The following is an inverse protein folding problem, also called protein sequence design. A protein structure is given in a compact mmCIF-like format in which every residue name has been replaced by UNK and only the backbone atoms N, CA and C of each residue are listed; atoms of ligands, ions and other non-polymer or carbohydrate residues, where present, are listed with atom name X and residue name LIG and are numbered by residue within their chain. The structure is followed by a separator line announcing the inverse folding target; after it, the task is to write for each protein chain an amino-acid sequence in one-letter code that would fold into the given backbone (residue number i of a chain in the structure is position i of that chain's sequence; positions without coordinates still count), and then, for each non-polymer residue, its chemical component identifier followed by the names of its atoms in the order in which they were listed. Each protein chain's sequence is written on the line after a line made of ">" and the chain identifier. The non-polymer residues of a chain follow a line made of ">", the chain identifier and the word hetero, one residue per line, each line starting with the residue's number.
data_IF_433938258698
#
_entry.id   IF_433938258698
#
_cell.length_a   1.000
_cell.length_b   1.000
_cell.length_c   1.000
_cell.angle_alpha   90.00
_cell.angle_beta   90.00
_cell.angle_gamma   90.00
#
_symmetry.space_group_name_H-M   'P 1'
#
loop_
_entity.id
_entity.type
_entity.pdbx_description
1 polymer ?
#
# COMPACT_ATOMS: atom_id res chain seq x y z
N UNK A 1 18.84 -21.09 50.19
CA UNK A 1 19.15 -21.92 51.96
C UNK A 1 19.96 -22.43 52.36
N UNK A 2 21.02 -22.83 51.60
CA UNK A 2 22.63 -23.67 52.03
C UNK A 2 23.32 -22.06 52.54
N UNK A 3 23.63 -21.20 51.75
CA UNK A 3 24.35 -20.32 52.19
C UNK A 3 24.13 -19.50 53.29
N UNK A 4 22.98 -19.46 54.15
CA UNK A 4 22.65 -19.02 55.39
C UNK A 4 22.80 -20.34 56.64
N UNK A 5 22.86 -21.26 56.14
CA UNK A 5 23.46 -22.49 57.08
C UNK A 5 25.02 -22.25 57.22
N UNK A 6 25.75 -22.04 56.19
CA UNK A 6 27.24 -21.70 55.99
C UNK A 6 26.93 -20.86 56.71
N UNK A 7 26.94 -19.70 56.33
CA UNK A 7 27.36 -18.38 57.24
C UNK A 7 27.13 -18.82 58.98
N UNK A 8 25.80 -19.39 59.16
CA UNK A 8 25.53 -19.70 60.73
C UNK A 8 26.64 -20.44 61.32
N UNK A 9 27.03 -21.28 60.81
CA UNK A 9 27.70 -22.80 60.98
C UNK A 9 29.42 -21.83 60.98
N UNK A 10 30.01 -21.15 60.40
CA UNK A 10 31.20 -20.65 60.07
C UNK A 10 30.97 -19.23 61.85
N UNK A 11 29.96 -18.23 61.84
CA UNK A 11 29.60 -17.05 62.48
C UNK A 11 29.30 -18.05 64.08
N UNK A 12 28.95 -19.31 64.13
CA UNK A 12 28.86 -20.39 65.02
C UNK A 12 30.18 -20.84 65.58
N UNK A 13 31.07 -21.06 64.65
CA UNK A 13 32.60 -21.52 64.75
C UNK A 13 33.54 -20.09 65.64
N UNK A 14 33.68 -19.27 64.56
CA UNK A 14 34.28 -17.47 65.55
C UNK A 14 33.49 -17.38 66.28
N UNK A 15 32.33 -17.69 66.67
CA UNK A 15 31.76 -17.27 68.08
C UNK A 15 32.36 -18.09 69.42
N UNK A 16 32.40 -19.68 69.21
CA UNK A 16 32.67 -20.76 70.14
C UNK A 16 34.03 -20.47 70.50
N UNK A 17 34.76 -19.99 69.28
CA UNK A 17 36.70 -19.60 69.69
C UNK A 17 37.09 -18.37 70.32
N UNK A 18 35.84 -17.30 70.09
CA UNK A 18 36.11 -15.60 70.83
C UNK A 18 35.70 -15.68 72.16
N UNK A 19 34.55 -16.68 72.51
CA UNK A 19 33.90 -16.87 73.77
C UNK A 19 35.00 -16.44 75.15
N UNK A 20 35.89 -17.62 75.12
CA UNK A 20 36.57 -17.31 76.15
C UNK A 20 37.90 -16.45 76.34
N UNK A 21 37.98 -15.22 74.80
CA UNK A 21 39.17 -14.08 75.12
C UNK A 21 38.20 -12.91 75.38
N UNK A 22 36.82 -13.04 75.18
CA UNK A 22 35.94 -11.61 75.62
C UNK A 22 35.40 -11.52 76.86
N UNK A 23 36.18 -12.46 78.15
CA UNK A 23 35.32 -12.98 79.23
C UNK A 23 36.96 -13.17 80.17
N UNK A 24 37.71 -11.99 79.61
CA UNK A 24 39.14 -11.88 80.68
C UNK A 24 38.32 -10.28 81.40
N UNK A 25 37.46 -11.28 82.59
CA UNK A 25 36.32 -10.19 83.18
C UNK A 25 35.89 -11.25 84.03
N UNK A 26 36.69 -11.48 84.68
CA UNK A 26 36.29 -12.27 86.14
C UNK A 26 35.88 -13.61 86.23
N UNK A 27 36.12 -14.89 86.79
CA UNK A 27 35.33 -16.08 87.11
C UNK A 27 34.31 -16.61 86.05
N UNK A 28 34.41 -17.56 85.08
CA UNK A 28 34.62 -19.18 85.72
C UNK A 28 35.39 -19.55 84.39
N UNK A 29 37.04 -19.80 84.83
CA UNK A 29 37.91 -21.10 84.41
C UNK A 29 37.48 -22.06 84.79
N UNK A 30 36.69 -22.89 84.25
CA UNK A 30 35.87 -24.23 84.64
C UNK A 30 36.18 -25.18 83.32
N UNK A 31 36.79 -25.16 82.74
CA UNK A 31 37.40 -26.58 82.15
C UNK A 31 38.61 -26.76 81.29
N UNK A 32 39.50 -25.61 81.36
CA UNK A 32 40.79 -26.23 80.61
C UNK A 32 41.54 -25.72 81.11
N UNK A 33 42.06 -26.84 82.13
CA UNK A 33 43.55 -26.49 83.19
C UNK A 33 44.70 -26.61 81.52
N UNK A 34 45.80 -25.98 82.32
CA UNK A 34 47.66 -25.93 82.40
C UNK A 34 47.71 -25.89 80.93
N UNK A 35 47.03 -26.70 79.92
CA UNK A 35 47.41 -27.13 78.50
C UNK A 35 46.63 -26.88 77.31
N UNK A 36 45.44 -25.33 77.86
CA UNK A 36 44.13 -24.80 76.57
C UNK A 36 45.10 -24.53 75.88
N UNK A 37 46.39 -24.16 75.79
CA UNK A 37 46.63 -23.50 74.14
C UNK A 37 46.63 -24.79 73.38
N UNK A 38 46.91 -25.64 73.29
CA UNK A 38 46.86 -26.83 72.18
C UNK A 38 45.28 -27.32 71.34
N UNK A 39 44.38 -26.79 72.29
CA UNK A 39 43.31 -27.26 71.63
C UNK A 39 42.62 -26.19 70.86
N UNK A 40 42.90 -25.09 71.39
CA UNK A 40 42.56 -24.29 70.77
C UNK A 40 43.00 -23.96 69.55
N UNK A 41 44.40 -24.43 69.25
CA UNK A 41 44.72 -23.87 68.07
C UNK A 41 43.99 -25.19 67.19
N UNK A 42 44.11 -26.25 67.24
CA UNK A 42 43.52 -27.20 66.97
C UNK A 42 42.09 -27.25 66.21
N UNK A 43 41.35 -26.47 67.14
CA UNK A 43 40.10 -25.93 66.59
C UNK A 43 39.69 -25.08 65.58
N UNK A 44 41.02 -24.07 65.95
CA UNK A 44 41.11 -22.67 65.16
C UNK A 44 41.49 -23.27 62.96
N UNK A 45 42.24 -24.22 63.45
CA UNK A 45 42.87 -25.18 62.36
C UNK A 45 41.52 -26.15 61.82
N UNK A 46 41.13 -26.80 62.27
CA UNK A 46 39.32 -27.15 61.82
C UNK A 46 38.81 -26.19 61.23
N UNK A 47 38.24 -25.10 62.05
CA UNK A 47 37.26 -24.38 61.41
C UNK A 47 38.06 -23.65 59.92
N UNK A 48 39.59 -23.17 59.73
CA UNK A 48 40.18 -22.67 59.04
C UNK A 48 39.91 -23.97 57.70
N UNK A 49 40.25 -24.88 57.85
CA UNK A 49 39.94 -26.24 56.91
C UNK A 49 39.09 -26.01 56.72
N UNK A 50 37.81 -25.94 57.41
CA UNK A 50 36.37 -26.47 57.30
C UNK A 50 36.07 -25.18 56.06
N UNK A 51 36.73 -23.98 56.22
CA UNK A 51 36.36 -22.58 55.85
C UNK A 51 36.88 -22.49 53.97
N UNK A 52 38.08 -23.53 54.18
CA UNK A 52 38.98 -23.38 52.64
C UNK A 52 37.93 -24.28 52.14
N UNK A 53 37.96 -25.27 52.64
CA UNK A 53 37.13 -26.71 51.49
C UNK A 53 35.36 -25.77 51.05
N UNK A 54 34.82 -25.46 51.84
CA UNK A 54 33.61 -25.05 52.12
C UNK A 54 33.36 -23.87 51.00
N UNK A 55 34.40 -22.99 51.04
CA UNK A 55 34.60 -21.94 50.32
C UNK A 55 35.62 -22.20 48.96
N UNK A 56 36.26 -22.78 48.93
CA UNK A 56 36.66 -23.39 47.70
C UNK A 56 35.41 -23.84 46.70
N UNK A 57 34.86 -24.97 47.37
CA UNK A 57 33.82 -25.47 46.72
C UNK A 57 32.68 -24.47 46.08
N UNK A 58 32.82 -23.85 46.83
CA UNK A 58 31.28 -22.92 46.35
C UNK A 58 31.75 -21.78 45.77
N UNK A 59 32.94 -20.85 46.34
CA UNK A 59 33.38 -19.93 45.48
C UNK A 59 33.50 -20.00 44.10
N UNK A 60 34.15 -21.34 43.58
CA UNK A 60 34.63 -21.85 42.28
C UNK A 60 33.63 -21.70 41.29
N UNK A 61 32.31 -22.05 41.83
CA UNK A 61 31.60 -22.50 40.57
C UNK A 61 30.84 -21.11 40.19
N UNK A 62 30.45 -20.10 40.48
CA UNK A 62 29.60 -18.69 40.16
C UNK A 62 31.20 -17.88 39.79
N UNK A 63 32.52 -18.00 39.83
CA UNK A 63 33.70 -17.39 39.28
C UNK A 63 33.41 -17.96 37.55
N UNK A 64 33.64 -19.31 37.43
CA UNK A 64 33.17 -20.34 36.01
C UNK A 64 32.13 -19.53 35.25
N UNK A 65 30.96 -19.89 36.19
CA UNK A 65 29.69 -19.16 35.71
C UNK A 65 29.65 -17.93 35.04
N UNK A 66 30.37 -16.93 35.81
CA UNK A 66 30.35 -15.81 35.27
C UNK A 66 30.94 -15.18 34.20
N UNK A 67 32.28 -16.05 34.05
CA UNK A 67 33.55 -16.11 32.24
C UNK A 67 32.60 -16.76 31.66
N UNK A 68 32.44 -17.87 31.72
CA UNK A 68 31.20 -18.94 30.60
C UNK A 68 29.76 -18.32 29.77
N UNK A 69 29.23 -17.31 31.35
CA UNK A 69 28.53 -16.27 30.72
C UNK A 69 28.92 -14.99 29.94
N UNK A 70 30.05 -14.50 30.18
CA UNK A 70 30.58 -13.22 29.69
C UNK A 70 30.97 -13.86 28.16
N UNK A 71 32.07 -15.10 27.93
CA UNK A 71 32.07 -15.47 26.65
C UNK A 71 30.85 -16.40 25.54
N UNK A 72 30.11 -16.53 26.51
CA UNK A 72 28.74 -16.89 25.58
C UNK A 72 28.05 -15.78 25.19
N UNK A 73 27.90 -14.81 25.77
CA UNK A 73 27.36 -13.25 25.21
C UNK A 73 28.27 -12.81 24.24
N UNK A 74 29.82 -13.01 24.61
CA UNK A 74 30.73 -12.43 23.46
C UNK A 74 30.25 -12.67 21.90
N UNK A 75 30.11 -14.33 22.23
CA UNK A 75 30.12 -15.43 21.15
C UNK A 75 28.69 -14.87 20.45
N UNK A 76 27.46 -14.80 20.96
CA UNK A 76 26.20 -14.54 20.33
C UNK A 76 26.25 -12.83 19.95
N UNK A 77 26.82 -12.25 21.18
CA UNK A 77 26.38 -10.62 20.31
C UNK A 77 27.56 -10.80 18.83
N UNK A 78 28.35 -11.64 18.62
CA UNK A 78 29.35 -11.45 17.64
C UNK A 78 28.18 -12.37 16.47
N UNK A 79 28.09 -13.67 16.42
CA UNK A 79 27.29 -14.03 15.67
C UNK A 79 25.79 -13.07 15.41
N UNK A 80 25.65 -12.70 16.14
CA UNK A 80 24.61 -12.10 15.96
C UNK A 80 24.25 -10.71 15.39
N UNK A 81 25.88 -10.28 15.53
CA UNK A 81 25.69 -8.99 14.59
C UNK A 81 26.52 -9.55 12.98
N UNK A 82 27.00 -10.28 13.18
CA UNK A 82 27.41 -11.13 11.29
C UNK A 82 25.89 -11.16 10.66
N UNK A 83 24.60 -11.88 11.51
CA UNK A 83 23.40 -12.47 10.74
C UNK A 83 22.87 -11.20 10.79
N UNK A 84 23.16 -9.88 11.41
CA UNK A 84 22.39 -8.51 10.88
C UNK A 84 22.71 -7.98 9.50
N UNK A 85 23.81 -7.89 9.92
CA UNK A 85 24.82 -7.61 8.15
C UNK A 85 24.54 -8.12 7.38
N UNK A 86 24.19 -9.72 7.45
CA UNK A 86 23.81 -10.53 5.92
C UNK A 86 21.91 -9.92 5.59
N UNK A 87 21.43 -9.96 7.23
CA UNK A 87 20.30 -9.86 6.70
C UNK A 87 20.26 -8.39 6.24
N UNK A 88 20.61 -7.47 6.44
CA UNK A 88 20.76 -6.40 5.66
C UNK A 88 21.10 -6.60 4.45
N UNK A 89 22.39 -7.04 4.26
CA UNK A 89 22.61 -7.09 2.94
C UNK A 89 21.20 -7.33 1.88
N UNK A 90 20.80 -8.63 2.54
CA UNK A 90 19.48 -9.48 1.85
C UNK A 90 18.02 -8.27 1.61
N UNK A 91 18.46 -7.57 3.30
CA UNK A 91 17.15 -6.78 2.98
C UNK A 91 17.74 -5.59 1.84
N UNK A 92 18.76 -5.20 1.41
CA UNK A 92 18.78 -3.99 0.65
C UNK A 92 18.68 -4.67 -0.60
N UNK A 93 18.90 -5.42 -1.09
CA UNK A 93 19.16 -6.32 -1.88
C UNK A 93 17.80 -6.37 -2.84
N UNK A 94 16.79 -7.06 -2.08
CA UNK A 94 15.68 -7.45 -2.06
C UNK A 94 15.00 -6.17 -2.15
N UNK A 95 15.04 -4.87 -1.55
CA UNK A 95 14.36 -3.45 -1.91
C UNK A 95 14.83 -3.09 -2.68
N UNK A 96 15.93 -2.84 -3.22
CA UNK A 96 16.80 -2.55 -4.37
C UNK A 96 15.68 -3.25 -5.89
N UNK A 97 15.81 -4.47 -5.73
CA UNK A 97 14.93 -5.06 -6.25
C UNK A 97 13.72 -4.71 -6.91
N UNK A 98 13.00 -4.46 -5.83
CA UNK A 98 11.67 -4.42 -5.29
C UNK A 98 11.17 -3.03 -6.03
N UNK A 99 12.27 -2.33 -5.89
CA UNK A 99 12.21 -0.38 -6.38
C UNK A 99 12.44 -0.72 -7.76
N UNK A 100 13.20 -1.27 -8.25
CA UNK A 100 13.44 -1.14 -10.09
C UNK A 100 12.49 -2.08 -10.59
N UNK A 101 11.95 -3.25 -9.92
CA UNK A 101 10.40 -3.83 -10.38
C UNK A 101 8.99 -2.91 -10.41
N UNK A 102 8.94 -2.06 -9.42
CA UNK A 102 8.25 -1.03 -8.89
C UNK A 102 8.32 0.01 -10.10
N UNK A 103 9.60 0.35 -10.52
CA UNK A 103 9.94 2.07 -11.73
C UNK A 103 9.42 0.52 -13.08
N UNK A 104 9.99 -0.05 -13.36
CA UNK A 104 9.60 -1.10 -14.89
C UNK A 104 7.90 -1.04 -14.78
N UNK A 105 7.53 -1.76 -13.49
CA UNK A 105 6.09 -1.91 -13.89
C UNK A 105 5.52 -0.39 -13.75
N UNK A 106 5.75 0.53 -12.92
CA UNK A 106 5.12 1.79 -13.61
C UNK A 106 4.99 2.68 -14.83
N UNK A 107 6.92 2.19 -15.47
CA UNK A 107 6.46 2.27 -16.95
C UNK A 107 6.22 1.97 -17.74
N UNK A 108 5.41 0.49 -17.45
CA UNK A 108 5.06 -0.57 -18.29
C UNK A 108 3.52 0.38 -18.17
N UNK A 109 3.43 0.55 -17.13
CA UNK A 109 2.10 1.29 -16.90
C UNK A 109 1.49 2.44 -18.01
N UNK A 110 2.60 3.48 -17.54
CA UNK A 110 2.56 4.52 -18.26
C UNK A 110 2.66 4.91 -19.75
N UNK A 111 3.11 3.24 -20.42
CA UNK A 111 3.79 3.61 -21.71
C UNK A 111 1.92 2.75 -22.43
N UNK A 112 1.50 1.79 -21.34
CA UNK A 112 0.67 0.75 -21.66
C UNK A 112 -0.69 1.93 -22.06
N UNK A 113 -0.39 3.07 -20.59
CA UNK A 113 -1.79 3.97 -21.26
C UNK A 113 -1.89 5.04 -21.89
N UNK A 114 -0.73 5.24 -22.16
CA UNK A 114 -0.22 6.11 -23.72
C UNK A 114 -0.74 5.56 -25.11
N UNK A 115 -0.39 4.46 -25.25
CA UNK A 115 -0.70 3.38 -26.15
C UNK A 115 -1.71 3.43 -25.99
N UNK A 116 -3.01 2.93 -25.45
CA UNK A 116 -4.02 2.91 -25.54
C UNK A 116 -5.02 3.97 -25.71
N UNK A 117 -4.26 5.03 -25.24
CA UNK A 117 -4.84 6.89 -25.45
C UNK A 117 -4.90 6.86 -27.07
N UNK A 118 -3.73 6.40 -27.40
CA UNK A 118 -3.59 7.00 -29.01
C UNK A 118 -4.14 6.30 -29.48
N UNK A 119 -4.70 5.16 -29.45
CA UNK A 119 -5.38 4.04 -30.13
C UNK A 119 -6.64 4.66 -30.02
N UNK A 120 -6.85 5.16 -28.75
CA UNK A 120 -8.79 5.56 -28.71
C UNK A 120 -8.83 7.17 -28.70
N UNK A 121 -8.16 8.18 -29.34
CA UNK A 121 -7.76 9.09 -29.90
C UNK A 121 -7.74 8.95 -31.45
N UNK A 122 -6.99 7.55 -31.92
CA UNK A 122 -7.57 7.69 -33.61
C UNK A 122 -8.92 7.12 -34.16
N UNK A 123 -9.56 5.96 -33.20
CA UNK A 123 -10.77 5.85 -33.00
C UNK A 123 -11.75 6.53 -32.91
N UNK A 124 -11.49 7.67 -31.70
CA UNK A 124 -12.44 8.47 -32.09
C UNK A 124 -12.36 9.37 -33.08
N UNK A 125 -11.08 9.36 -34.14
CA UNK A 125 -11.21 10.50 -34.93
C UNK A 125 -11.98 10.19 -36.32
N UNK A 126 -11.81 8.38 -36.04
CA UNK A 126 -12.12 8.13 -37.49
C UNK A 126 -13.53 7.50 -37.84
N UNK A 127 -14.16 7.25 -36.10
CA UNK A 127 -15.56 7.19 -35.82
C UNK A 127 -16.05 8.80 -36.08
N UNK A 128 -15.56 9.69 -35.39
CA UNK A 128 -15.61 11.50 -36.04
C UNK A 128 -16.11 11.64 -37.49
N UNK A 129 -14.64 11.09 -38.54
CA UNK A 129 -14.99 11.17 -39.63
C UNK A 129 -15.90 10.28 -40.25
N UNK A 130 -16.29 9.75 -40.29
CA UNK A 130 -17.41 8.36 -40.84
C UNK A 130 -18.66 8.95 -40.26
N UNK A 131 -18.77 9.10 -38.85
CA UNK A 131 -20.30 10.26 -38.58
C UNK A 131 -20.41 11.47 -39.93
N UNK A 132 -18.86 12.44 -39.74
CA UNK A 132 -19.12 13.48 -40.50
C UNK A 132 -19.49 13.73 -42.10
N UNK A 133 -19.08 12.03 -42.55
CA UNK A 133 -19.55 11.70 -43.84
C UNK A 133 -20.95 11.43 -44.19
N UNK A 134 -20.96 10.55 -43.10
CA UNK A 134 -22.53 9.89 -43.21
C UNK A 134 -23.69 11.12 -43.15
N UNK A 135 -23.21 12.09 -42.23
CA UNK A 135 -23.88 13.39 -41.81
C UNK A 135 -24.39 14.15 -43.55
N UNK A 136 -22.94 14.31 -43.87
CA UNK A 136 -22.91 14.85 -45.19
C UNK A 136 -23.78 14.14 -46.83
N UNK A 137 -23.35 13.26 -46.49
CA UNK A 137 -24.47 12.21 -47.49
C UNK A 137 -25.69 12.17 -47.16
N UNK A 138 -26.06 12.21 -45.69
CA UNK A 138 -27.91 12.56 -45.60
C UNK A 138 -28.18 14.08 -45.83
N UNK A 139 -26.92 14.78 -45.36
CA UNK A 139 -27.88 16.56 -45.72
C UNK A 139 -27.97 16.81 -47.49
N UNK A 140 -26.75 15.89 -48.48
CA UNK A 140 -27.06 15.68 -49.70
C UNK A 140 -28.49 14.98 -50.08
N UNK A 141 -29.19 13.86 -49.20
CA UNK A 141 -30.20 13.53 -49.64
C UNK A 141 -31.32 14.38 -49.16
N UNK A 142 -31.17 14.96 -48.24
CA UNK A 142 -32.19 16.07 -48.04
C UNK A 142 -32.28 16.99 -49.27
N UNK A 143 -31.08 17.72 -49.56
CA UNK A 143 -31.27 18.59 -50.30
C UNK A 143 -31.86 17.82 -51.83
N UNK A 144 -31.39 16.92 -52.12
CA UNK A 144 -32.16 16.74 -53.47
C UNK A 144 -33.30 16.26 -53.03
N UNK A 145 -34.43 15.86 -52.01
CA UNK A 145 -35.59 15.76 -52.08
C UNK A 145 -36.21 16.66 -51.82
N UNK A 146 -35.64 17.81 -50.67
CA UNK A 146 -35.87 19.19 -50.81
C UNK A 146 -36.32 20.02 -52.31
N UNK A 147 -35.17 19.71 -53.16
CA UNK A 147 -35.04 20.08 -54.73
C UNK A 147 -36.12 19.75 -55.50
N UNK A 148 -36.02 18.58 -55.22
CA UNK A 148 -37.53 17.59 -55.87
C UNK A 148 -39.09 18.15 -55.67
N UNK A 149 -38.79 18.50 -54.48
CA UNK A 149 -40.07 19.37 -53.99
C UNK A 149 -40.29 20.51 -54.54
N UNK A 150 -39.35 20.99 -54.05
CA UNK A 150 -39.99 22.65 -54.60
C UNK A 150 -39.75 23.09 -56.32
N UNK A 151 -39.16 22.03 -57.02
CA UNK A 151 -39.54 21.97 -58.42
C UNK A 151 -41.24 21.41 -58.73
N UNK A 152 -41.72 20.24 -57.99
CA UNK A 152 -43.25 19.97 -57.90
C UNK A 152 -43.70 21.02 -57.75
N UNK A 153 -43.76 21.94 -56.58
CA UNK A 153 -44.50 23.10 -55.87
C UNK A 153 -44.39 24.40 -57.34
N UNK A 154 -43.41 24.55 -57.66
CA UNK A 154 -43.13 25.91 -58.60
C UNK A 154 -43.60 25.10 -60.25
N UNK A 155 -44.36 23.75 -60.37
CA UNK A 155 -44.68 23.25 -61.80
C UNK A 155 -46.11 23.77 -61.49
N UNK A 156 -46.83 23.23 -60.36
CA UNK A 156 -48.12 23.47 -59.22
C UNK A 156 -48.58 25.30 -59.05
N UNK A 157 -47.36 25.84 -59.16
CA UNK A 157 -47.61 27.10 -59.02
C UNK A 157 -47.78 27.75 -60.25
N UNK A 158 -47.00 27.09 -61.20
CA UNK A 158 -46.96 27.72 -62.58
C UNK A 158 -48.06 27.49 -63.42
N UNK A 159 -49.02 26.21 -63.38
CA UNK A 159 -50.19 25.66 -63.59
C UNK A 159 -51.32 26.43 -63.65
N UNK A 160 -51.35 26.94 -61.87
CA UNK A 160 -52.20 27.89 -60.96
C UNK A 160 -51.89 29.17 -62.19
N UNK A 161 -50.86 29.49 -62.13
CA UNK A 161 -50.45 31.18 -62.62
C UNK A 161 -51.12 30.90 -64.27
N UNK A 162 -50.83 29.71 -65.11
CA UNK A 162 -50.91 29.87 -66.37
C UNK A 162 -52.81 29.75 -66.44
N UNK A 163 -53.12 28.85 -65.62
CA UNK A 163 -54.96 28.62 -65.79
C UNK A 163 -55.53 30.23 -65.68
N UNK A 164 -55.19 30.99 -64.28
CA UNK A 164 -55.28 32.27 -63.94
C UNK A 164 -55.47 33.20 -65.06
N UNK A 165 -54.04 33.08 -65.53
CA UNK A 165 -54.39 33.81 -66.98
C UNK A 165 -54.79 33.48 -67.58
N UNK A 166 -55.33 32.10 -68.36
CA UNK A 166 -56.23 32.03 -69.42
C UNK A 166 -57.35 32.51 -69.30
N UNK A 167 -57.92 32.30 -67.89
CA UNK A 167 -59.19 32.46 -67.50
C UNK A 167 -59.58 34.42 -68.04
N UNK A 168 -58.14 35.04 -67.43
CA UNK A 168 -57.97 36.54 -67.40
C UNK A 168 -58.42 36.82 -69.11
N UNK A 169 -57.51 36.24 -69.89
CA UNK A 169 -57.42 36.73 -71.59
C UNK A 169 -58.73 36.18 -71.76
N UNK A 170 -59.59 35.29 -71.88
CA UNK A 170 -60.66 34.39 -72.23
C UNK A 170 -61.97 35.67 -71.39
N UNK A 171 -61.75 35.74 -70.34
CA UNK A 171 -62.82 36.87 -69.79
C UNK A 171 -62.67 38.25 -70.53
N UNK A 172 -61.57 38.72 -71.11
CA UNK A 172 -61.27 39.81 -71.76
C UNK A 172 -61.87 40.07 -72.77
N UNK A 173 -61.41 38.88 -74.24
CA UNK A 173 -61.95 38.60 -75.18
C UNK A 173 -63.63 38.34 -75.45
N UNK A 174 -64.09 38.05 -74.30
CA UNK A 174 -65.40 37.70 -74.50
C UNK A 174 -65.96 38.99 -74.21
N UNK A 175 -65.45 40.14 -73.54
CA UNK A 175 -66.39 41.84 -73.54
C UNK A 175 -65.73 42.55 -74.25
N UNK A 176 -64.93 42.28 -75.60
CA UNK A 176 -64.48 43.57 -76.20
C UNK A 176 -64.91 43.47 -77.57
N UNK A 177 -65.24 41.92 -77.91
CA UNK A 177 -65.89 42.16 -79.45
C UNK A 177 -67.02 41.23 -79.57
N UNK A 178 -67.04 39.78 -78.97
CA UNK A 178 -67.92 38.28 -79.65
C UNK A 178 -69.08 38.08 -78.32
N UNK A 179 -69.40 38.81 -77.42
CA UNK A 179 -70.92 38.55 -76.58
C UNK A 179 -72.10 38.66 -77.30
N UNK A 180 -72.24 39.59 -78.37
CA UNK A 180 -73.13 39.52 -79.11
C UNK A 180 -73.84 38.21 -79.96
N UNK A 181 -72.49 37.80 -81.40
CA UNK A 181 -72.36 36.94 -81.99
C UNK A 181 -72.46 35.80 -81.77
N UNK A 182 -72.50 35.58 -80.79
CA UNK A 182 -72.61 33.57 -79.99
C UNK A 182 -73.91 33.54 -79.54
N UNK A 183 -74.67 34.76 -78.92
CA UNK A 183 -76.10 34.39 -78.61
C UNK A 183 -76.94 34.80 -80.01
N UNK A 184 -76.85 35.77 -80.93
CA UNK A 184 -77.74 35.69 -82.29
C UNK A 184 -77.41 33.93 -82.98
N UNK A 185 -76.47 33.49 -82.91
CA UNK A 185 -75.98 32.25 -83.57
C UNK A 185 -76.94 31.20 -83.36
N UNK A 186 -76.97 31.29 -81.72
CA UNK A 186 -77.54 30.13 -80.91
C UNK A 186 -78.86 30.60 -80.83
N UNK A 187 -79.53 31.49 -81.19
CA UNK A 187 -81.24 31.89 -81.17
C UNK A 187 -81.28 31.81 -83.13
N UNK A 188 -80.42 32.00 -83.90
CA UNK A 188 -80.55 31.71 -85.11
C UNK A 188 -80.55 30.12 -85.65
N UNK A 189 -80.37 29.16 -84.99
CA UNK A 189 -80.25 27.46 -85.02
C UNK A 189 -81.26 27.31 -84.24
N UNK A 190 -81.99 27.54 -83.74
CA UNK A 190 -83.62 26.98 -83.02
C UNK A 190 -84.84 27.48 -84.37
#
# INVERSE_FOLDING_TARGET
>A
MKMVKVKALAFACLVLTAMPTMAAGGADAGQYGENAAIPMAIISWICFFSLLFVGGKIAWKPILANLDARETRIRESLENADRIDSQLADTEASTKKLISDAEASAKSIVTGAKETAQKLAKEINDTAKAEAQSLRENALKDIENARAKAVSSLRDESAELAVTLAGKLIGENLDSEKSRVLTDKIIDTL
#
